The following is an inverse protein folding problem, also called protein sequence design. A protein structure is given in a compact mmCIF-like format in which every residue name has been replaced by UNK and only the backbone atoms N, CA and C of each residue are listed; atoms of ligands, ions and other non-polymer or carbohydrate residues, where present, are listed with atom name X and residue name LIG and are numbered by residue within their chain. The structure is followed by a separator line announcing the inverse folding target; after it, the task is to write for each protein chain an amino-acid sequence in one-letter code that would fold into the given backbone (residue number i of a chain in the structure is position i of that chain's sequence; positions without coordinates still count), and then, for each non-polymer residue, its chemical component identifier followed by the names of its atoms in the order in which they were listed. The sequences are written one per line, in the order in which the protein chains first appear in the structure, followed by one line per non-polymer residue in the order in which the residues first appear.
data_IF_321902099100
#
_entry.id   IF_321902099100
#
_cell.length_a   1.000
_cell.length_b   1.000
_cell.length_c   1.000
_cell.angle_alpha   90.00
_cell.angle_beta   90.00
_cell.angle_gamma   90.00
#
_symmetry.space_group_name_H-M   'P 1'
#
loop_
_entity.id
_entity.type
_entity.pdbx_description
1 polymer ?
#
# COMPACT_ATOMS: atom_id res chain seq x y z
N UNK A 1 14.92 -3.53 14.23
CA UNK A 1 15.86 -3.60 13.74
C UNK A 1 15.26 -4.80 12.09
N UNK A 2 15.46 -4.75 10.98
CA UNK A 2 14.65 -5.43 10.07
C UNK A 2 15.14 -6.71 10.38
N UNK A 3 14.05 -7.83 10.13
CA UNK A 3 14.06 -9.32 10.29
C UNK A 3 13.71 -9.75 9.47
N UNK A 4 13.99 -10.96 8.56
CA UNK A 4 13.95 -12.05 7.65
C UNK A 4 12.22 -12.21 8.04
N UNK A 5 11.36 -12.28 6.82
CA UNK A 5 9.96 -12.67 6.61
C UNK A 5 10.14 -14.12 7.43
N UNK A 6 10.41 -14.96 7.10
CA UNK A 6 10.14 -15.97 7.78
C UNK A 6 10.60 -16.69 9.09
N UNK A 7 11.16 -15.45 9.87
CA UNK A 7 11.14 -15.10 11.26
C UNK A 7 10.71 -14.32 12.50
N UNK A 8 9.25 -14.36 11.60
CA UNK A 8 8.02 -12.79 11.79
C UNK A 8 7.04 -13.98 12.70
N UNK A 9 6.55 -13.78 13.60
CA UNK A 9 5.50 -14.22 14.61
C UNK A 9 4.47 -13.91 13.45
N UNK A 10 3.67 -15.05 13.45
CA UNK A 10 1.95 -14.77 13.13
C UNK A 10 1.18 -14.16 13.20
N UNK A 11 0.77 -13.39 12.65
CA UNK A 11 -0.62 -13.05 13.07
C UNK A 11 -1.73 -13.29 13.66
N UNK A 12 -2.07 -14.32 13.16
CA UNK A 12 -3.49 -14.99 13.57
C UNK A 12 -2.78 -15.89 14.50
N UNK A 13 -1.53 -16.77 14.80
CA UNK A 13 -1.11 -17.72 16.15
C UNK A 13 -1.03 -17.14 16.48
N UNK A 14 0.27 -16.05 16.78
CA UNK A 14 0.88 -15.89 17.69
C UNK A 14 0.09 -14.39 18.51
N UNK A 15 -0.55 -14.65 18.82
CA UNK A 15 -1.97 -13.47 18.72
C UNK A 15 -2.02 -12.45 20.62
N UNK A 16 -0.96 -13.31 21.81
CA UNK A 16 -0.78 -12.93 23.00
C UNK A 16 0.03 -11.76 22.84
N UNK A 17 1.02 -11.65 22.24
CA UNK A 17 1.80 -10.50 21.98
C UNK A 17 1.08 -9.03 21.31
N UNK A 18 -0.05 -9.58 20.18
CA UNK A 18 -0.31 -8.25 19.19
C UNK A 18 -1.72 -7.79 19.94
N UNK A 19 -2.02 -8.81 20.82
CA UNK A 19 -3.64 -8.25 21.92
C UNK A 19 -2.88 -7.73 22.57
N UNK A 20 -1.50 -7.67 23.70
CA UNK A 20 -1.00 -6.63 24.84
C UNK A 20 -0.79 -5.78 24.37
N UNK A 21 -0.02 -5.44 23.02
CA UNK A 21 0.31 -4.21 21.74
C UNK A 21 -1.01 -3.41 21.65
N UNK A 22 -2.59 -3.92 21.56
CA UNK A 22 -3.58 -3.51 21.44
C UNK A 22 -4.51 -3.22 22.45
N UNK A 23 -4.08 -3.84 23.60
CA UNK A 23 -4.86 -3.90 24.87
C UNK A 23 -5.01 -2.23 25.65
N UNK A 24 -6.12 -2.03 25.47
CA UNK A 24 -6.52 -0.15 26.26
C UNK A 24 -6.27 0.58 25.16
N UNK A 25 -5.93 0.47 23.85
CA UNK A 25 -6.00 1.24 23.14
C UNK A 25 -6.53 1.05 21.72
N UNK A 26 -7.21 2.17 21.16
CA UNK A 26 -8.03 2.38 20.00
C UNK A 26 -7.16 1.93 18.26
N UNK A 27 -7.51 1.25 17.61
CA UNK A 27 -6.66 0.62 16.63
C UNK A 27 -6.68 1.74 15.63
N UNK A 28 -5.82 2.21 15.09
CA UNK A 28 -6.13 3.00 13.78
C UNK A 28 -5.29 2.18 12.14
N UNK A 29 -6.44 1.45 11.43
CA UNK A 29 -5.89 0.55 10.29
C UNK A 29 -5.27 0.91 8.98
N UNK A 30 -4.14 0.55 8.49
CA UNK A 30 -3.73 1.73 7.36
C UNK A 30 -3.56 0.27 6.61
N UNK A 31 -4.04 0.31 5.58
CA UNK A 31 -4.76 -0.97 4.71
C UNK A 31 -3.66 -0.30 3.26
N UNK A 32 -2.68 -1.39 2.40
CA UNK A 32 -2.06 -1.36 1.54
C UNK A 32 -3.84 -2.16 0.30
N UNK A 33 -3.52 -1.89 -0.75
CA UNK A 33 -4.52 -2.10 -1.71
C UNK A 33 -3.82 -3.60 -2.29
N UNK A 34 -2.87 -3.37 -4.05
CA UNK A 34 -2.39 -4.34 -4.24
C UNK A 34 -1.69 -5.58 -3.53
N UNK A 35 -2.44 -7.04 -3.46
CA UNK A 35 -1.21 -8.08 -2.79
C UNK A 35 -1.89 -8.27 -1.48
N UNK A 36 -2.32 -7.08 -1.36
CA UNK A 36 -2.84 -6.93 0.16
C UNK A 36 -4.62 -7.45 0.46
N UNK A 37 -5.08 -6.57 0.20
CA UNK A 37 -6.76 -6.69 -0.30
C UNK A 37 -7.54 -7.40 -1.63
N UNK A 38 -6.35 -7.66 -2.26
CA UNK A 38 -6.82 -7.72 -3.80
C UNK A 38 -5.56 -8.65 -4.08
N UNK A 39 -5.88 -9.94 -5.22
CA UNK A 39 -4.63 -10.37 -5.78
C UNK A 39 -3.88 -9.46 -6.90
N UNK A 40 -2.54 -9.62 -6.96
CA UNK A 40 -1.88 -9.30 -7.99
C UNK A 40 -2.56 -9.63 -9.44
N UNK A 41 -3.19 -8.92 -10.16
CA UNK A 41 -3.30 -9.54 -11.59
C UNK A 41 -3.19 -8.83 -12.66
N UNK A 42 -2.84 -9.45 -13.99
CA UNK A 42 -2.27 -8.95 -15.09
C UNK A 42 -2.52 -7.62 -15.40
N UNK A 43 -4.32 -7.42 -15.28
CA UNK A 43 -4.61 -5.71 -15.48
C UNK A 43 -4.96 -5.17 -14.65
N UNK A 44 -4.19 -3.85 -14.30
CA UNK A 44 -4.88 -3.27 -13.14
C UNK A 44 -6.24 -2.67 -12.71
N UNK A 45 -7.29 -2.70 -13.78
CA UNK A 45 -8.29 -2.46 -13.83
C UNK A 45 -8.95 -4.03 -13.41
N UNK A 46 -8.32 -4.74 -13.34
CA UNK A 46 -9.61 -6.36 -13.27
C UNK A 46 -8.94 -6.49 -11.49
N UNK A 47 -8.11 -5.52 -10.77
CA UNK A 47 -7.87 -6.06 -9.20
C UNK A 47 -8.95 -5.32 -8.54
N UNK A 48 -10.31 -6.45 -8.42
CA UNK A 48 -11.32 -6.07 -7.78
C UNK A 48 -11.75 -6.35 -6.57
N UNK A 49 -11.63 -6.35 -5.31
CA UNK A 49 -11.83 -7.08 -4.36
C UNK A 49 -13.39 -7.74 -4.13
N UNK A 50 -12.97 -9.09 -3.59
CA UNK A 50 -14.43 -9.92 -3.10
C UNK A 50 -15.20 -8.87 -2.11
N UNK A 51 -16.29 -9.86 -2.14
CA UNK A 51 -17.36 -9.42 -1.49
C UNK A 51 -17.35 -9.53 -0.10
N UNK A 52 -16.51 -11.07 0.49
CA UNK A 52 -16.41 -11.19 1.31
C UNK A 52 -15.52 -10.05 2.20
N UNK A 53 -14.16 -9.51 1.75
CA UNK A 53 -13.12 -8.54 2.05
C UNK A 53 -13.58 -7.10 2.07
N UNK A 54 -14.74 -6.96 1.04
CA UNK A 54 -15.50 -5.44 1.22
C UNK A 54 -16.18 -5.31 2.40
N UNK A 55 -16.78 -6.83 3.62
CA UNK A 55 -17.66 -6.82 4.11
C UNK A 55 -16.58 -6.71 5.44
N UNK A 56 -15.75 -7.32 5.25
CA UNK A 56 -14.58 -7.39 6.51
C UNK A 56 -14.45 -5.71 6.60
N UNK A 57 -13.73 -5.23 6.00
CA UNK A 57 -13.18 -3.88 6.09
C UNK A 57 -14.19 -2.91 5.99
N UNK A 58 -16.13 -3.13 5.51
CA UNK A 58 -16.72 -1.81 6.23
C UNK A 58 -16.76 -2.56 7.82
N UNK A 59 -17.01 -4.00 8.28
CA UNK A 59 -17.11 -4.48 9.49
C UNK A 59 -16.43 -3.52 10.48
N UNK A 60 -14.78 -3.30 9.95
CA UNK A 60 -14.04 -2.95 10.80
C UNK A 60 -14.02 -1.37 11.00
N UNK A 61 -14.59 -1.05 9.63
CA UNK A 61 -14.17 0.82 9.46
C UNK A 61 -15.79 1.10 10.20
N UNK A 62 -16.53 0.53 10.74
CA UNK A 62 -17.62 1.14 11.82
C UNK A 62 -17.37 1.08 12.87
N UNK A 63 -16.09 0.83 13.52
CA UNK A 63 -15.54 0.04 14.96
C UNK A 63 -14.23 1.40 15.03
N UNK A 64 -13.34 1.67 13.96
CA UNK A 64 -12.13 2.16 14.24
C UNK A 64 -11.69 2.93 12.82
N UNK A 65 -10.93 3.92 13.18
CA UNK A 65 -10.39 4.12 11.52
C UNK A 65 -9.79 3.47 10.88
N UNK A 66 -10.46 3.24 9.24
CA UNK A 66 -9.61 2.01 8.41
C UNK A 66 -9.18 2.83 7.44
N UNK A 67 -8.33 3.78 6.75
CA UNK A 67 -7.80 4.02 5.64
C UNK A 67 -6.92 2.92 4.56
N UNK A 68 -6.79 3.37 3.78
CA UNK A 68 -6.52 2.81 2.63
C UNK A 68 -5.15 3.53 1.57
N UNK A 69 -4.10 3.18 1.85
CA UNK A 69 -3.09 3.72 1.18
C UNK A 69 -2.34 3.08 0.32
N UNK A 70 -2.60 3.57 -0.95
CA UNK A 70 -2.30 3.02 -2.59
C UNK A 70 -1.42 3.72 -3.66
N UNK A 71 -0.45 3.08 -4.15
CA UNK A 71 0.10 4.30 -5.34
C UNK A 71 -0.94 3.70 -6.56
N UNK A 72 -1.87 3.50 -6.25
CA UNK A 72 -2.90 3.58 -7.40
C UNK A 72 -3.63 4.78 -7.26
N UNK A 73 -4.60 6.04 -8.52
CA UNK A 73 -4.82 6.81 -8.24
C UNK A 73 -5.99 6.39 -7.72
N UNK A 74 -7.07 7.43 -6.22
CA UNK A 74 -7.33 7.27 -5.27
C UNK A 74 -8.96 7.22 -6.09
N UNK A 75 -9.16 7.59 -7.21
CA UNK A 75 -10.01 7.23 -7.89
C UNK A 75 -10.71 5.82 -8.29
N UNK A 76 -9.77 5.50 -8.72
CA UNK A 76 -9.48 4.06 -9.27
C UNK A 76 -9.65 2.98 -8.10
N UNK A 77 -9.35 3.27 -6.74
CA UNK A 77 -9.08 2.17 -5.81
C UNK A 77 -10.43 2.47 -4.85
N UNK A 78 -11.64 4.07 -4.86
CA UNK A 78 -12.56 3.74 -4.80
C UNK A 78 -13.71 3.36 -5.75
N UNK A 79 -13.33 3.04 -6.80
CA UNK A 79 -14.12 2.47 -8.08
C UNK A 79 -14.18 0.95 -7.89
N UNK A 80 -12.71 0.36 -7.62
CA UNK A 80 -12.27 -1.30 -7.53
C UNK A 80 -12.59 -1.66 -6.02
N UNK A 81 -12.78 -0.96 -5.04
CA UNK A 81 -13.07 -1.11 -3.50
C UNK A 81 -14.89 -1.34 -3.73
N UNK A 82 -15.41 -0.53 -4.41
CA UNK A 82 -16.91 -0.24 -4.15
C UNK A 82 -17.60 0.43 -2.44
N UNK A 83 -16.72 1.00 -2.09
CA UNK A 83 -16.95 1.42 -0.61
C UNK A 83 -16.72 3.27 -0.47
N UNK A 84 -17.42 4.24 -0.44
CA UNK A 84 -17.41 5.40 -0.90
C UNK A 84 -17.14 6.47 1.10
N UNK A 85 -17.53 5.30 1.92
CA UNK A 85 -17.12 5.90 3.38
C UNK A 85 -15.93 5.71 4.05
N UNK A 86 -15.04 5.28 3.19
CA UNK A 86 -13.43 4.99 3.69
C UNK A 86 -12.49 6.40 2.95
N UNK A 87 -11.71 6.64 4.11
CA UNK A 87 -10.19 7.16 3.92
C UNK A 87 -9.44 6.72 3.07
N UNK A 88 -9.09 6.87 1.68
CA UNK A 88 -8.30 6.47 0.32
C UNK A 88 -7.43 7.84 0.30
N UNK A 89 -5.82 7.17 0.31
CA UNK A 89 -4.91 8.14 -0.25
C UNK A 89 -4.12 7.38 -1.17
N UNK A 90 -4.46 7.95 -1.85
CA UNK A 90 -4.07 7.44 -3.28
C UNK A 90 -2.67 7.84 -3.82
N UNK A 91 -2.33 7.37 -5.14
CA UNK A 91 -0.58 8.41 -5.21
C UNK A 91 0.26 8.50 -4.40
N UNK A 92 0.43 7.21 -3.93
CA UNK A 92 0.74 6.94 -2.24
C UNK A 92 1.06 7.83 -1.76
N UNK A 93 -0.53 8.50 -1.25
CA UNK A 93 -1.20 9.86 -0.29
C UNK A 93 -0.89 11.12 -0.67
N UNK A 94 -0.14 11.37 -1.76
CA UNK A 94 -0.63 13.23 -2.81
C UNK A 94 -2.16 13.18 -2.85
N UNK A 95 -3.24 12.36 -2.94
CA UNK A 95 -4.35 12.36 -3.29
C UNK A 95 -5.35 11.77 -2.22
N UNK A 96 -5.61 12.55 -1.00
CA UNK A 96 -6.35 12.04 -0.08
C UNK A 96 -7.96 12.30 -0.40
N UNK A 97 -8.67 11.74 0.18
CA UNK A 97 -9.93 11.73 0.69
C UNK A 97 -10.44 11.16 1.65
N UNK A 98 -11.00 12.07 2.41
CA UNK A 98 -12.12 11.17 3.62
C UNK A 98 -12.89 11.69 3.48
N UNK A 99 -14.67 10.94 4.43
CA UNK A 99 -15.89 11.31 4.61
C UNK A 99 -16.29 12.34 4.74
N UNK A 100 -15.92 12.94 6.12
CA UNK A 100 -15.63 14.01 6.84
C UNK A 100 -15.13 15.48 6.42
N UNK A 101 -13.97 15.25 5.44
CA UNK A 101 -12.94 16.02 5.33
C UNK A 101 -13.09 16.53 4.02
N UNK A 102 -13.54 15.61 2.69
CA UNK A 102 -13.46 15.73 1.27
C UNK A 102 -12.21 15.61 0.85
N UNK A 103 -11.57 16.15 -0.13
CA UNK A 103 -10.82 15.71 -0.82
C UNK A 103 -9.46 16.68 -0.21
N UNK A 104 -8.02 16.13 0.08
CA UNK A 104 -7.28 17.03 0.22
C UNK A 104 -6.09 16.58 -0.64
N UNK A 105 -6.06 17.27 -1.79
CA UNK A 105 -4.26 17.40 -2.69
C UNK A 105 -3.38 17.97 -2.08
N UNK A 106 -2.00 17.20 -1.52
CA UNK A 106 -0.76 18.09 -1.76
C UNK A 106 -0.40 19.24 -3.01
N UNK A 107 -0.54 20.19 -2.73
CA UNK A 107 0.30 21.37 -3.61
C UNK A 107 1.75 20.77 -4.52
N UNK A 108 2.58 20.29 -3.46
CA UNK A 108 3.54 19.38 -3.77
C UNK A 108 3.28 18.65 -5.37
N UNK A 109 2.21 17.29 -5.40
CA UNK A 109 2.07 16.93 -6.79
C UNK A 109 1.55 17.55 -7.48
N UNK A 110 1.52 18.69 -7.53
CA UNK A 110 0.62 19.53 -8.95
C UNK A 110 1.09 20.02 -9.65
N UNK A 111 2.80 20.48 -8.97
CA UNK A 111 3.97 21.10 -9.63
C UNK A 111 4.52 19.71 -11.11
N UNK A 112 4.27 18.46 -10.62
CA UNK A 112 4.97 17.96 -11.63
C UNK A 112 4.47 17.01 -12.47
N UNK A 113 2.62 17.08 -12.64
CA UNK A 113 1.82 16.86 -13.85
C UNK A 113 2.42 16.91 -14.90
N UNK A 114 3.46 18.63 -15.39
CA UNK A 114 3.24 18.64 -16.43
C UNK A 114 4.45 17.57 -17.30
N UNK A 115 5.65 17.25 -16.18
CA UNK A 115 6.66 16.22 -16.30
C UNK A 115 6.33 15.14 -16.40
N UNK A 116 5.29 14.71 -15.62
CA UNK A 116 4.66 13.23 -16.01
C UNK A 116 4.03 13.31 -17.30
N UNK A 117 3.64 14.43 -17.76
CA UNK A 117 3.08 14.16 -19.45
C UNK A 117 4.12 14.43 -20.12
N UNK A 118 5.10 14.92 -20.04
CA UNK A 118 6.51 15.31 -20.80
C UNK A 118 6.99 13.67 -21.50
N UNK A 119 6.98 13.22 -19.81
CA UNK A 119 7.64 11.69 -20.38
C UNK A 119 6.80 10.59 -20.74
N UNK A 120 5.58 10.36 -20.52
CA UNK A 120 4.70 9.67 -20.97
C UNK A 120 4.50 9.55 -22.15
N UNK A 121 4.79 10.03 -23.12
CA UNK A 121 4.57 10.49 -24.49
C UNK A 121 5.79 9.93 -25.15
N UNK A 122 7.02 9.95 -24.88
CA UNK A 122 8.11 9.10 -25.30
C UNK A 122 8.36 7.46 -24.76
N UNK A 123 7.98 7.23 -23.73
CA UNK A 123 7.64 6.04 -22.68
C UNK A 123 6.52 5.17 -23.47
N UNK A 124 5.44 5.67 -23.75
CA UNK A 124 4.44 5.86 -24.39
C UNK A 124 4.98 4.50 -26.52
N UNK A 125 5.55 5.66 -27.03
CA UNK A 125 6.06 5.11 -28.20
C UNK A 125 7.21 4.26 -27.69
N UNK A 126 8.00 4.33 -27.56
CA UNK A 126 9.15 3.55 -27.30
C UNK A 126 8.74 1.61 -26.77
N UNK A 127 7.81 2.20 -25.90
CA UNK A 127 7.36 0.73 -25.34
C UNK A 127 6.15 -0.04 -26.30
N UNK A 128 5.50 0.38 -27.15
CA UNK A 128 4.34 0.42 -28.34
C UNK A 128 5.00 -0.97 -29.00
N UNK A 129 5.93 -1.02 -29.27
CA UNK A 129 7.00 -2.12 -29.92
C UNK A 129 7.16 -3.56 -29.42
N UNK A 130 6.86 -3.85 -27.97
CA UNK A 130 6.84 -4.64 -26.77
C UNK A 130 5.98 -4.95 -26.81
N UNK A 131 5.77 -6.51 -27.74
CA UNK A 131 4.51 -7.13 -26.57
C UNK A 131 4.20 -7.64 -25.19
N UNK A 132 2.86 -7.24 -24.77
CA UNK A 132 2.65 -7.10 -23.20
C UNK A 132 3.29 -6.32 -22.64
N UNK A 133 4.06 -5.04 -22.89
CA UNK A 133 4.04 -4.18 -22.64
C UNK A 133 2.82 -3.51 -22.42
N UNK A 134 2.82 -2.69 -21.45
CA UNK A 134 1.64 -1.37 -21.06
C UNK A 134 2.06 -0.27 -20.10
N UNK A 135 1.81 0.62 -20.64
CA UNK A 135 1.88 2.02 -19.96
C UNK A 135 0.85 2.46 -19.31
N UNK A 136 0.67 2.86 -17.84
CA UNK A 136 -0.07 3.66 -17.23
C UNK A 136 0.19 4.81 -17.06
N UNK A 137 -0.81 5.85 -17.26
CA UNK A 137 -0.89 6.87 -16.76
C UNK A 137 -1.59 6.98 -15.14
N UNK A 138 -0.92 7.95 -14.45
CA UNK A 138 -1.62 8.25 -13.21
C UNK A 138 -1.39 9.50 -12.79
N UNK A 139 -2.21 10.22 -12.03
CA UNK A 139 -2.40 11.59 -11.92
C UNK A 139 -1.11 12.29 -11.25
N UNK A 140 0.04 11.85 -11.02
CA UNK A 140 1.55 12.03 -10.50
C UNK A 140 2.56 10.88 -10.93
N UNK A 141 2.13 10.10 -11.39
CA UNK A 141 3.40 9.27 -12.08
C UNK A 141 2.70 8.69 -13.69
N UNK A 142 3.84 7.99 -13.43
CA UNK A 142 3.59 6.81 -14.83
C UNK A 142 4.14 5.70 -14.54
N UNK A 143 3.33 4.51 -14.93
CA UNK A 143 4.15 2.89 -14.54
C UNK A 143 4.20 1.77 -16.15
N UNK A 144 5.19 1.75 -16.47
CA UNK A 144 5.35 0.54 -17.23
C UNK A 144 5.65 -0.94 -16.79
N UNK A 145 4.66 -1.67 -17.16
CA UNK A 145 3.91 -3.16 -16.62
C UNK A 145 4.35 -4.01 -17.44
N UNK A 146 5.25 -4.41 -16.95
CA UNK A 146 5.87 -5.64 -18.44
C UNK A 146 6.12 -6.85 -17.49
N UNK A 147 4.31 -7.76 -16.78
CA UNK A 147 4.21 -8.97 -16.30
C UNK A 147 4.05 -9.71 -17.30
N UNK A 148 3.05 -9.06 -18.56
CA UNK A 148 2.98 -10.20 -19.86
C UNK A 148 4.13 -9.91 -21.24
N UNK A 149 5.24 -9.48 -20.99
CA UNK A 149 6.16 -8.80 -21.57
C UNK A 149 6.88 -10.52 -21.68
N UNK A 150 7.22 -11.27 -22.37
CA UNK A 150 8.58 -12.14 -22.56
C UNK A 150 10.14 -11.92 -21.64
N UNK A 151 10.26 -12.85 -20.81
CA UNK A 151 11.18 -13.04 -20.02
C UNK A 151 12.55 -12.58 -20.82
N UNK A 152 12.82 -12.98 -21.85
CA UNK A 152 13.79 -12.60 -22.87
C UNK A 152 13.77 -10.79 -23.31
N UNK A 153 12.74 -10.07 -23.41
CA UNK A 153 12.26 -8.73 -23.97
C UNK A 153 12.11 -7.76 -22.36
N UNK A 154 12.20 -8.42 -21.54
CA UNK A 154 11.92 -7.71 -20.33
C UNK A 154 13.06 -6.33 -19.67
N UNK A 155 14.24 -7.02 -20.00
CA UNK A 155 15.39 -5.77 -20.25
C UNK A 155 14.97 -4.56 -21.11
N UNK A 156 14.52 -4.72 -22.47
CA UNK A 156 14.30 -3.41 -23.07
C UNK A 156 12.96 -2.69 -22.12
N UNK A 157 12.17 -2.73 -21.50
CA UNK A 157 11.62 -2.36 -21.09
C UNK A 157 12.32 -1.76 -19.61
N UNK A 158 13.02 -2.58 -18.88
CA UNK A 158 14.09 -1.75 -17.89
C UNK A 158 14.69 -0.59 -18.63
N UNK A 159 15.57 -0.94 -19.65
CA UNK A 159 16.54 0.08 -20.52
C UNK A 159 15.74 1.45 -20.59
N UNK A 160 14.67 1.28 -21.52
CA UNK A 160 13.69 2.43 -22.01
C UNK A 160 13.57 3.05 -20.78
N UNK A 161 13.26 2.69 -19.59
CA UNK A 161 12.51 3.66 -18.14
C UNK A 161 13.76 4.18 -18.03
N UNK A 162 14.95 3.48 -17.56
CA UNK A 162 16.09 4.04 -17.19
C UNK A 162 16.52 5.12 -17.96
N UNK A 163 16.34 5.13 -19.77
CA UNK A 163 16.58 6.13 -20.34
C UNK A 163 15.59 7.75 -19.83
N UNK A 164 14.76 6.86 -20.03
CA UNK A 164 13.65 8.16 -19.29
C UNK A 164 13.98 9.13 -18.10
N UNK A 165 14.28 8.36 -17.32
CA UNK A 165 14.55 8.75 -16.07
C UNK A 165 16.33 9.37 -16.14
N UNK A 166 17.45 9.04 -16.71
CA UNK A 166 18.57 9.76 -17.47
C UNK A 166 18.33 10.71 -17.47
N UNK A 167 16.93 11.41 -18.22
CA UNK A 167 17.02 12.45 -18.90
C UNK A 167 16.40 13.36 -18.16
N UNK A 168 16.18 13.16 -16.88
CA UNK A 168 15.68 14.19 -15.53
C UNK A 168 16.15 13.89 -14.08
N UNK A 169 17.09 13.39 -14.22
CA UNK A 169 17.78 13.01 -12.87
C UNK A 169 18.00 13.67 -11.77
N UNK A 170 17.51 14.62 -12.13
CA UNK A 170 17.02 15.46 -9.98
C UNK A 170 15.30 15.53 -10.22
N UNK A 171 14.68 15.07 -11.24
CA UNK A 171 12.97 15.48 -11.13
C UNK A 171 12.27 14.09 -10.99
N UNK A 172 13.07 13.01 -11.56
CA UNK A 172 12.60 11.87 -11.39
C UNK A 172 12.85 10.99 -10.98
N UNK A 173 12.43 9.84 -9.99
CA UNK A 173 13.01 8.55 -9.75
C UNK A 173 12.06 7.84 -10.06
N UNK A 174 12.92 6.19 -10.07
CA UNK A 174 12.31 5.36 -10.45
C UNK A 174 11.70 4.82 -8.95
N UNK A 175 10.73 3.75 -8.98
CA UNK A 175 10.16 3.04 -8.08
C UNK A 175 10.29 1.61 -8.44
N UNK A 176 10.68 0.46 -8.58
CA UNK A 176 10.35 -1.08 -8.97
C UNK A 176 9.53 -1.53 -7.61
N UNK A 177 8.17 -2.24 -8.39
CA UNK A 177 7.37 -2.78 -8.14
C UNK A 177 7.32 -4.38 -8.49
N UNK A 178 6.58 -4.93 -8.43
CA UNK A 178 6.17 -7.13 -8.86
C UNK A 178 5.51 -7.07 -10.08
N UNK A 179 6.90 -6.86 -10.89
CA UNK A 179 6.54 -6.73 -13.09
C UNK A 179 5.81 -5.11 -13.11
N UNK A 180 6.73 -4.30 -12.62
CA UNK A 180 6.18 -2.63 -12.70
C UNK A 180 7.68 -1.87 -12.62
N UNK A 181 7.08 -0.76 -13.52
CA UNK A 181 9.02 0.15 -13.11
C UNK A 181 7.77 1.23 -12.95
N UNK A 182 7.65 2.08 -11.83
CA UNK A 182 6.95 3.48 -11.54
C UNK A 182 8.10 4.79 -11.64
N UNK A 183 7.49 5.59 -12.68
CA UNK A 183 8.56 6.86 -12.68
C UNK A 183 7.88 7.58 -11.97
N UNK A 184 7.86 8.39 -11.28
CA UNK A 184 7.92 9.24 -9.94
C UNK A 184 8.52 10.92 -9.78
N UNK A 185 7.46 11.84 -9.58
CA UNK A 185 8.57 13.02 -8.67
C UNK A 185 9.57 12.53 -8.27
N UNK A 186 10.92 12.86 -7.83
CA UNK A 186 11.91 13.06 -7.18
C UNK A 186 11.78 14.17 -5.83
N UNK A 187 10.60 13.79 -4.91
CA UNK A 187 9.71 14.13 -4.22
C UNK A 187 10.38 13.46 -2.50
N UNK A 188 10.34 13.85 -1.95
CA UNK A 188 10.67 13.40 -0.51
C UNK A 188 9.30 12.99 0.31
N UNK A 189 8.99 12.22 -0.26
CA UNK A 189 7.31 11.78 0.09
C UNK A 189 7.53 9.71 -0.07
N UNK A 190 6.15 9.17 0.53
CA UNK A 190 6.73 7.78 0.54
C UNK A 190 5.36 7.56 1.34
N UNK A 191 5.07 5.81 1.75
CA UNK A 191 3.67 5.59 2.17
C UNK A 191 3.57 5.74 3.47
N UNK A 192 5.47 5.96 4.34
CA UNK A 192 5.40 5.64 5.89
C UNK A 192 5.22 7.53 5.96
N UNK A 193 5.58 8.56 5.10
CA UNK A 193 5.37 9.93 5.71
C UNK A 193 3.71 10.08 5.16
N UNK A 194 3.34 9.38 4.19
CA UNK A 194 1.64 9.07 3.90
C UNK A 194 0.82 8.84 5.64
N UNK A 195 1.13 8.06 5.97
CA UNK A 195 1.06 7.13 7.60
C UNK A 195 0.98 8.27 8.35
N UNK A 196 1.76 8.63 8.32
CA UNK A 196 2.47 10.00 9.51
C UNK A 196 1.15 10.78 9.39
N UNK A 197 1.41 11.59 8.37
CA UNK A 197 0.52 12.53 7.82
C UNK A 197 -0.79 12.47 8.48
N UNK A 198 -1.77 10.95 7.60
CA UNK A 198 -2.65 11.05 8.34
C UNK A 198 -2.87 10.76 9.35
N UNK A 199 -2.34 10.10 10.34
CA UNK A 199 -2.10 10.31 11.87
C UNK A 199 -1.95 10.98 12.27
N UNK A 200 -1.34 12.67 11.79
CA UNK A 200 -1.74 13.53 12.49
C UNK A 200 -2.89 14.65 11.90
N UNK A 201 -2.82 14.05 10.30
CA UNK A 201 -4.60 14.90 10.46
C UNK A 201 -5.92 14.33 11.06
N UNK A 202 -5.64 13.08 11.47
CA UNK A 202 -6.84 12.60 11.52
C UNK A 202 -7.33 12.73 13.00
N UNK A 203 -5.70 13.25 14.12
CA UNK A 203 -5.86 13.39 15.05
C UNK A 203 -5.98 12.28 15.83
N UNK A 204 -4.87 11.00 15.43
CA UNK A 204 -4.14 10.10 15.56
C UNK A 204 -3.44 9.66 16.30
N UNK A 205 -2.54 10.63 16.58
CA UNK A 205 -1.56 10.88 17.28
C UNK A 205 -1.07 10.01 18.61
N UNK A 206 -1.94 10.33 19.45
CA UNK A 206 -2.34 10.08 20.95
C UNK A 206 -1.47 8.21 21.51
N UNK A 207 -0.82 8.90 22.54
CA UNK A 207 -0.32 7.34 22.95
C UNK A 207 -1.75 6.23 23.65
N UNK A 208 -2.90 6.81 23.19
CA UNK A 208 -4.56 5.67 23.05
C UNK A 208 -4.55 5.09 21.95
N UNK A 209 -3.79 5.57 20.87
CA UNK A 209 -4.49 5.00 19.54
C UNK A 209 -2.96 3.53 19.34
N UNK A 210 -3.10 2.74 19.03
CA UNK A 210 -2.86 1.50 18.25
C UNK A 210 -2.31 1.58 16.54
N UNK A 211 -1.63 2.20 16.14
CA UNK A 211 -1.68 2.42 14.58
C UNK A 211 -1.24 1.13 13.88
N UNK A 212 -1.98 0.55 12.76
CA UNK A 212 -1.10 -1.21 12.46
C UNK A 212 -1.34 -0.67 10.55
N UNK A 213 -0.53 -1.37 10.22
CA UNK A 213 -0.08 -1.30 8.62
C UNK A 213 0.02 -2.59 8.20
N UNK A 214 -0.48 -2.61 6.81
CA UNK A 214 -1.09 -3.60 6.68
C UNK A 214 -0.37 -3.51 4.96
N UNK A 215 0.49 -4.50 4.57
CA UNK A 215 0.74 -4.48 3.03
C UNK A 215 2.09 -5.56 2.72
N UNK A 216 2.10 -5.71 1.70
CA UNK A 216 2.82 -6.78 0.95
C UNK A 216 4.14 -6.11 0.19
N UNK A 217 4.79 -4.83 -0.11
CA UNK A 217 5.48 -4.39 -1.21
C UNK A 217 6.94 -4.06 -0.51
N UNK A 218 7.68 -3.41 -0.64
CA UNK A 218 8.83 -2.97 -1.20
C UNK A 218 8.42 -1.46 -0.61
N UNK A 219 7.58 -0.87 -1.11
CA UNK A 219 6.99 0.50 -0.37
C UNK A 219 6.00 0.61 0.45
N UNK A 220 5.82 -0.75 1.13
CA UNK A 220 5.20 -0.58 2.31
C UNK A 220 5.99 -0.46 3.17
N UNK A 221 7.49 -1.05 3.72
CA UNK A 221 8.53 -0.82 4.21
C UNK A 221 8.97 0.31 4.92
N UNK A 222 8.72 1.41 4.04
CA UNK A 222 8.47 2.83 4.63
C UNK A 222 7.50 3.14 5.83
N UNK A 223 6.31 2.86 5.72
CA UNK A 223 5.57 2.60 6.34
C UNK A 223 5.55 1.76 7.79
N UNK A 224 6.20 0.15 7.26
CA UNK A 224 6.81 -0.61 8.70
C UNK A 224 7.90 0.27 9.39
N UNK A 225 8.76 1.17 8.68
CA UNK A 225 9.59 1.50 9.38
C UNK A 225 9.16 2.73 10.29
N UNK A 226 8.17 3.54 9.61
CA UNK A 226 7.20 4.98 9.69
C UNK A 226 6.92 4.94 11.22
N UNK A 227 6.38 3.61 11.24
CA UNK A 227 5.77 3.19 12.67
C UNK A 227 6.16 2.41 14.00
N UNK A 228 7.87 2.13 13.24
CA UNK A 228 8.36 1.24 13.92
C UNK A 228 8.30 2.08 15.35
N UNK A 229 8.54 1.18 16.94
CA UNK A 229 8.23 1.61 17.86
C UNK A 229 6.97 2.05 18.73
N UNK A 230 6.15 2.75 17.84
CA UNK A 230 4.37 3.26 18.30
C UNK A 230 3.27 2.53 17.86
N UNK A 231 3.28 1.47 16.32
CA UNK A 231 2.30 0.85 15.74
C UNK A 231 2.67 -0.28 15.55
N UNK A 232 1.65 -1.02 14.45
CA UNK A 232 2.30 -2.69 14.23
C UNK A 232 1.91 -2.48 12.55
N UNK A 233 3.49 -3.51 12.33
CA UNK A 233 3.52 -3.57 10.90
C UNK A 233 3.07 -4.99 10.86
N UNK A 234 2.37 -5.63 9.68
CA UNK A 234 2.20 -6.81 9.55
C UNK A 234 2.65 -6.95 8.03
N UNK A 235 3.37 -7.44 7.93
CA UNK A 235 3.78 -8.06 6.02
C UNK A 235 2.99 -9.34 5.45
N UNK A 236 2.37 -9.21 3.93
CA UNK A 236 1.78 -10.11 3.64
C UNK A 236 2.41 -10.58 2.58
N UNK A 237 2.73 -12.66 2.70
CA UNK A 237 2.82 -12.99 1.89
C UNK A 237 3.74 -14.21 2.64
N UNK A 238 4.51 -15.55 1.81
CA UNK A 238 4.69 -16.35 2.44
C UNK A 238 6.37 -16.13 2.20
N UNK A 239 7.06 -16.98 3.00
CA UNK A 239 8.43 -17.15 2.77
C UNK A 239 8.59 -18.29 1.91
N UNK A 240 7.80 -19.08 1.56
CA UNK A 240 7.99 -20.29 0.51
C UNK A 240 8.07 -19.80 -0.74
N UNK A 241 7.60 -18.28 -1.02
CA UNK A 241 7.38 -17.83 -2.26
C UNK A 241 9.09 -17.49 -2.30
N UNK A 242 9.80 -17.55 -3.64
CA UNK A 242 11.21 -17.38 -3.77
C UNK A 242 11.76 -15.97 -3.83
N UNK A 243 10.56 -14.87 -4.28
CA UNK A 243 11.15 -13.66 -4.33
C UNK A 243 10.42 -13.10 -3.21
N UNK A 244 10.26 -13.55 -1.89
CA UNK A 244 9.92 -12.83 -0.37
C UNK A 244 10.82 -13.73 0.74
N UNK A 245 10.86 -15.31 0.15
CA UNK A 245 11.51 -15.81 1.62
C UNK A 245 12.79 -15.01 2.00
N UNK A 246 13.54 -14.74 0.78
CA UNK A 246 15.25 -13.95 0.92
C UNK A 246 15.38 -12.65 1.12
N UNK A 247 14.00 -12.12 1.59
CA UNK A 247 13.71 -10.55 2.05
C UNK A 247 13.69 -10.47 3.84
N UNK A 248 14.14 -9.14 3.79
CA UNK A 248 13.83 -8.32 5.13
C UNK A 248 13.03 -7.25 4.96
N UNK A 249 12.46 -7.61 6.27
CA UNK A 249 11.35 -6.28 6.26
C UNK A 249 11.40 -5.92 7.98
N UNK A 250 10.39 -4.37 8.32
CA UNK A 250 10.61 -3.44 9.17
C UNK A 250 9.32 -4.25 10.13
N UNK A 251 8.54 -4.98 9.42
CA UNK A 251 7.28 -5.35 10.08
C UNK A 251 7.42 -6.16 11.20
N UNK A 252 6.15 -6.25 12.26
CA UNK A 252 6.36 -6.80 13.03
C UNK A 252 5.87 -8.42 13.44
N UNK A 253 4.99 -8.34 12.76
CA UNK A 253 4.17 -9.89 12.12
C UNK A 253 3.69 -10.27 10.55
N UNK A 254 3.54 -11.07 10.20
CA UNK A 254 3.21 -11.95 8.84
C UNK A 254 1.66 -12.53 8.86
N UNK A 255 0.91 -12.34 7.56
CA UNK A 255 -0.41 -12.56 7.44
C UNK A 255 0.41 -13.76 5.87
N UNK A 256 0.48 -15.26 5.50
CA UNK A 256 0.67 -15.50 4.69
C UNK A 256 0.12 -15.54 3.00
N UNK A 257 -1.39 -14.89 3.20
CA UNK A 257 -2.36 -15.02 2.23
C UNK A 257 -3.57 -14.12 2.69
N UNK A 258 -3.90 -13.03 1.27
CA UNK A 258 -5.28 -12.15 1.45
C UNK A 258 -6.32 -12.78 1.92
N UNK A 259 -6.41 -14.26 2.36
CA UNK A 259 -7.54 -14.83 3.30
C UNK A 259 -7.62 -14.73 4.43
N UNK A 260 -6.22 -14.82 5.16
CA UNK A 260 -5.67 -14.93 6.50
C UNK A 260 -5.86 -13.28 6.73
N UNK A 261 -5.43 -12.36 5.87
CA UNK A 261 -5.76 -10.33 5.99
C UNK A 261 -7.10 -10.67 6.07
N UNK A 262 -8.34 -11.07 5.33
CA UNK A 262 -9.81 -10.55 5.42
C UNK A 262 -10.25 -11.32 6.70
N UNK A 263 -9.56 -12.93 7.03
CA UNK A 263 -9.54 -13.34 8.70
C UNK A 263 -9.00 -11.81 9.95
N UNK A 264 -8.18 -11.13 9.65
CA UNK A 264 -7.35 -10.55 10.19
C UNK A 264 -8.50 -9.77 10.87
N UNK A 265 -8.99 -8.82 9.54
CA UNK A 265 -9.44 -7.68 9.92
C UNK A 265 -11.31 -8.05 10.51
N UNK A 266 -11.39 -9.38 10.22
CA UNK A 266 -13.00 -10.03 11.13
C UNK A 266 -12.78 -9.96 12.32
N UNK A 267 -11.69 -10.58 12.70
CA UNK A 267 -11.06 -11.24 14.06
C UNK A 267 -11.14 -9.83 15.20
N UNK A 268 -10.13 -8.93 14.39
CA UNK A 268 -9.83 -7.28 14.67
C UNK A 268 -11.27 -6.96 15.06
N UNK A 269 -12.19 -6.88 14.22
CA UNK A 269 -13.55 -5.66 13.86
C UNK A 269 -14.36 -6.67 15.69
N UNK A 270 -14.31 -8.19 15.48
CA UNK A 270 -15.03 -8.73 16.49
C UNK A 270 -14.92 -8.70 18.21
N UNK A 271 -13.13 -8.23 17.74
CA UNK A 271 -12.42 -8.25 19.50
C UNK A 271 -12.68 -6.56 20.00
N UNK A 272 -13.56 -5.93 19.47
CA UNK A 272 -13.94 -4.33 19.98
C UNK A 272 -15.15 -4.72 20.19
N UNK A 273 -15.79 -5.78 19.93
CA UNK A 273 -17.31 -5.84 20.22
C UNK A 273 -17.30 -6.04 21.94
N UNK A 274 -16.68 -6.94 22.46
CA UNK A 274 -16.13 -7.71 23.17
C UNK A 274 -16.10 -6.37 24.70
N UNK A 275 -16.74 -6.54 25.68
CA UNK A 275 -16.97 -5.88 26.73
C UNK A 275 -15.66 -6.41 27.28
N UNK A 276 -15.40 -5.10 27.56
CA UNK A 276 -13.76 -4.79 28.57
C UNK A 276 -13.88 -5.88 29.40
N UNK A 277 -13.88 -6.86 30.39
CA UNK A 277 -13.64 -7.70 31.14
C UNK A 277 -12.77 -6.77 32.17
N UNK A 278 -12.97 -5.64 32.49
CA UNK A 278 -12.01 -4.91 33.11
C UNK A 278 -11.94 -5.91 34.98
N UNK A 279 -10.96 -6.82 34.86
CA UNK A 279 -10.78 -7.84 36.25
C UNK A 279 -10.83 -7.04 37.47
N UNK A 280 -11.28 -6.95 37.97
CA UNK A 280 -11.40 -6.40 39.41
C UNK A 280 -10.57 -6.54 40.58
#
# INVERSE_FOLDING_TARGET
MPRRIADLPHALRDRDELARRLAGKRPAVFLDYDGTLTEIVDRPKDAIISSSMREAIRSLARRCPVCVVSGRDRRVVQELMGLDDLIVAGSHGFDIWSPEGGTVQRDEGAGYKRLIEEVEGPLREEMDDIDGAMVESKSTSVAAHYRLVSDSERHKVEEIVDAVVAEHPNELKLTPGKMVQEIQPKIDWDKGKAVLYLLETLDLNGDDVAPLYIGDDITDEDAFQALSGRGIGIFVGSADDPEVGSRTTSADYVLHTMQEVEQFLRELADSMDEPSTANG
#
